data_IF_895939226885
#
_entry.id   IF_895939226885
#
_cell.length_a   1.000
_cell.length_b   1.000
_cell.length_c   1.000
_cell.angle_alpha   90.00
_cell.angle_beta   90.00
_cell.angle_gamma   90.00
#
_symmetry.space_group_name_H-M   'P 1'
#
loop_
_entity.id
_entity.type
_entity.pdbx_description
1 polymer ?
#
# COMPACT_ATOMS: atom_id res chain seq x y z
N UNK A 1 -6.17 -20.18 -6.02
CA UNK A 1 -5.16 -21.36 -6.08
C UNK A 1 -5.29 -22.31 -4.72
N UNK A 2 -5.03 -22.56 -3.83
CA UNK A 2 -5.15 -23.11 -2.62
C UNK A 2 -6.51 -23.76 -2.87
N UNK A 3 -7.71 -22.96 -2.58
CA UNK A 3 -9.30 -23.71 -2.64
C UNK A 3 -9.04 -24.19 -4.16
N UNK A 4 -8.73 -23.58 -4.81
CA UNK A 4 -9.27 -23.66 -6.53
C UNK A 4 -8.81 -25.08 -6.88
N UNK A 5 -7.47 -25.22 -6.39
CA UNK A 5 -7.05 -26.72 -7.23
C UNK A 5 -7.10 -27.87 -5.45
N UNK A 6 -8.14 -27.71 -4.61
CA UNK A 6 -8.32 -28.47 -3.74
C UNK A 6 -7.09 -28.72 -2.71
N UNK A 7 -6.10 -27.98 -2.56
CA UNK A 7 -4.96 -28.51 -1.91
C UNK A 7 -5.20 -28.73 -0.66
N UNK A 8 -4.58 -29.96 0.12
CA UNK A 8 -5.28 -29.70 1.88
C UNK A 8 -3.93 -29.54 2.41
N UNK A 9 -3.73 -27.97 2.49
CA UNK A 9 -3.04 -27.01 3.12
C UNK A 9 -3.77 -25.71 3.49
N UNK A 10 -3.43 -25.10 4.70
CA UNK A 10 -4.00 -23.86 5.20
C UNK A 10 -3.16 -22.80 4.96
N UNK A 11 -3.73 -21.47 4.24
CA UNK A 11 -3.26 -20.34 4.48
C UNK A 11 -3.67 -19.73 5.67
N UNK A 12 -2.77 -18.73 6.49
CA UNK A 12 -2.54 -18.26 7.28
C UNK A 12 -1.82 -16.91 7.14
N UNK A 13 -2.81 -15.77 6.69
CA UNK A 13 -2.18 -14.17 6.60
C UNK A 13 -1.50 -13.82 8.26
N UNK A 14 -0.39 -13.06 8.18
CA UNK A 14 -0.20 -12.82 9.31
C UNK A 14 0.44 -11.13 9.11
N UNK A 15 -0.16 -10.26 10.37
CA UNK A 15 0.37 -8.53 9.88
C UNK A 15 1.88 -8.55 8.94
N UNK A 16 1.72 -7.81 8.53
CA UNK A 16 2.69 -7.00 7.62
C UNK A 16 4.37 -5.87 9.19
N UNK A 17 5.06 -6.83 9.30
CA UNK A 17 6.20 -6.52 9.73
C UNK A 17 6.54 -5.36 9.51
N UNK A 18 7.39 -4.33 9.89
CA UNK A 18 7.33 -3.01 9.71
C UNK A 18 8.55 -2.34 10.96
N UNK A 19 9.75 -1.76 9.61
CA UNK A 19 10.52 -1.19 10.62
C UNK A 19 10.11 -0.12 11.30
N UNK A 20 11.58 0.86 12.36
CA UNK A 20 11.05 1.76 13.23
C UNK A 20 10.23 2.71 12.75
N UNK A 21 10.80 3.20 11.56
CA UNK A 21 10.40 4.03 10.66
C UNK A 21 8.94 3.76 9.94
N UNK A 22 8.14 2.66 9.98
CA UNK A 22 7.05 2.15 9.85
C UNK A 22 7.18 1.39 8.15
N UNK A 23 8.65 1.82 7.66
CA UNK A 23 8.16 0.91 6.22
C UNK A 23 8.46 -0.39 6.26
N UNK A 24 7.86 -1.40 5.14
CA UNK A 24 8.07 -3.01 5.18
C UNK A 24 8.94 -3.40 5.27
N UNK A 25 9.63 -4.13 6.42
CA UNK A 25 10.35 -5.15 6.28
C UNK A 25 10.19 -6.08 5.09
N UNK A 26 11.51 -5.43 3.79
CA UNK A 26 11.34 -6.53 2.49
C UNK A 26 12.76 -6.07 2.39
N UNK A 27 13.35 -7.74 1.72
CA UNK A 27 14.99 -8.01 1.38
C UNK A 27 15.08 -6.78 -0.04
N UNK A 28 14.02 -6.52 -0.54
CA UNK A 28 14.37 -5.32 -1.39
C UNK A 28 15.04 -4.11 -0.70
N UNK A 29 14.84 -3.64 0.05
CA UNK A 29 14.87 -2.72 1.26
C UNK A 29 16.54 -2.69 0.97
N UNK A 30 17.20 -3.63 0.83
CA UNK A 30 19.05 -3.89 1.16
C UNK A 30 19.79 -3.16 -0.25
N UNK A 31 18.60 -2.90 -1.53
CA UNK A 31 18.75 -2.32 -2.59
C UNK A 31 18.71 -0.70 -2.37
N UNK A 32 18.18 -0.44 -1.67
CA UNK A 32 17.99 1.05 -1.36
C UNK A 32 19.09 1.82 -0.91
N UNK A 33 19.70 2.49 -1.64
CA UNK A 33 20.49 3.47 -0.96
C UNK A 33 20.15 4.62 0.31
N UNK A 34 21.01 5.19 1.04
CA UNK A 34 20.28 5.98 2.32
C UNK A 34 19.16 6.77 2.01
N UNK A 35 19.19 7.76 1.09
CA UNK A 35 18.63 8.75 0.52
C UNK A 35 16.97 7.59 0.34
N UNK A 36 17.08 6.98 -0.48
CA UNK A 36 15.77 6.38 -1.10
C UNK A 36 15.42 5.55 -0.29
N UNK A 37 16.54 4.77 0.66
CA UNK A 37 15.37 4.19 1.95
C UNK A 37 14.66 5.20 2.77
N UNK A 38 15.19 6.03 3.17
CA UNK A 38 14.10 6.83 3.72
C UNK A 38 13.29 7.86 2.84
N UNK A 39 13.33 7.85 1.30
CA UNK A 39 12.38 8.34 0.30
C UNK A 39 10.79 7.46 0.47
N UNK A 40 11.90 5.87 0.85
CA UNK A 40 10.54 4.95 0.76
C UNK A 40 9.46 5.09 1.81
N UNK A 41 9.99 6.07 3.36
CA UNK A 41 8.83 5.83 3.99
C UNK A 41 7.90 6.70 3.66
N UNK A 42 7.42 7.04 2.61
CA UNK A 42 6.24 7.93 1.95
C UNK A 42 5.11 6.58 1.73
N UNK A 43 5.66 5.93 1.15
CA UNK A 43 4.43 4.75 1.13
C UNK A 43 3.64 4.63 2.66
N UNK A 44 4.47 4.01 3.61
CA UNK A 44 3.50 4.12 4.69
C UNK A 44 2.82 5.47 5.48
N UNK A 45 3.95 6.60 5.30
CA UNK A 45 3.21 7.84 5.43
C UNK A 45 1.54 8.05 4.38
N UNK A 46 1.82 7.71 3.47
CA UNK A 46 0.41 7.43 2.54
C UNK A 46 -1.04 6.73 2.62
N UNK A 47 0.21 5.43 3.41
CA UNK A 47 -1.44 4.58 3.91
C UNK A 47 -1.65 4.91 5.18
N UNK A 48 -1.34 5.91 6.30
CA UNK A 48 -1.76 5.91 7.35
C UNK A 48 -2.71 7.41 7.12
N UNK A 49 -2.20 8.01 5.91
CA UNK A 49 -3.35 9.02 5.49
C UNK A 49 -4.65 8.47 4.92
N UNK A 50 -4.57 7.84 4.14
CA UNK A 50 -5.78 6.62 3.50
C UNK A 50 -6.64 6.46 4.94
N UNK A 51 -6.32 5.72 5.60
CA UNK A 51 -6.87 5.36 7.15
C UNK A 51 -6.97 6.55 7.75
N UNK A 52 -6.22 7.39 7.92
CA UNK A 52 -6.86 8.47 8.80
C UNK A 52 -8.14 8.77 7.62
N UNK A 53 -8.06 8.93 6.67
CA UNK A 53 -9.55 9.63 5.62
C UNK A 53 -10.44 8.70 5.68
N UNK A 54 -9.95 7.44 5.94
CA UNK A 54 -11.44 6.51 6.09
C UNK A 54 -12.08 6.48 7.49
N UNK A 55 -11.15 6.43 8.14
CA UNK A 55 -11.49 6.70 10.38
C UNK A 55 -12.62 7.90 10.28
N UNK A 56 -11.83 9.20 9.50
CA UNK A 56 -12.88 10.45 9.35
C UNK A 56 -14.08 10.14 8.55
N UNK A 57 -14.52 9.54 8.42
CA UNK A 57 -15.75 8.99 7.52
C UNK A 57 -15.61 9.04 5.80
N UNK A 58 -14.64 9.68 5.37
CA UNK A 58 -14.54 9.74 3.68
C UNK A 58 -14.93 8.19 3.14
N UNK A 59 -15.66 8.44 2.32
CA UNK A 59 -16.20 6.84 1.68
C UNK A 59 -16.16 6.80 0.22
N UNK A 60 -15.33 7.86 -0.10
CA UNK A 60 -15.06 7.99 -1.62
C UNK A 60 -13.60 7.36 -2.02
N UNK A 61 -13.41 6.18 -2.47
CA UNK A 61 -11.94 5.33 -2.77
C UNK A 61 -11.66 6.51 -3.83
N UNK A 62 -12.17 7.35 -4.79
CA UNK A 62 -10.99 8.42 -5.63
C UNK A 62 -10.37 9.43 -4.94
N UNK A 63 -11.08 10.01 -4.00
CA UNK A 63 -10.96 11.11 -2.97
C UNK A 63 -9.46 10.62 -2.50
N UNK A 64 -9.76 9.02 -1.63
CA UNK A 64 -8.59 8.92 -0.73
C UNK A 64 -7.19 8.21 -1.52
N UNK A 65 -7.17 7.74 -2.81
CA UNK A 65 -6.46 7.48 -3.76
C UNK A 65 -5.81 8.82 -4.25
N UNK A 66 -6.48 9.90 -4.65
CA UNK A 66 -5.92 10.70 -4.83
C UNK A 66 -4.79 11.91 -3.69
N UNK A 67 -5.37 11.90 -2.04
CA UNK A 67 -4.54 12.38 -1.97
C UNK A 67 -3.32 11.59 -1.04
N UNK A 68 -3.49 10.36 -1.61
CA UNK A 68 -2.26 9.47 -1.52
C UNK A 68 -1.23 9.79 -2.44
N UNK A 69 -1.52 9.99 -3.25
CA UNK A 69 -1.02 10.33 -4.61
C UNK A 69 -0.49 11.74 -4.37
N UNK A 70 -1.14 12.41 -4.01
CA UNK A 70 -0.65 13.70 -3.48
C UNK A 70 0.38 14.13 -2.67
N UNK A 71 0.76 13.38 -1.89
CA UNK A 71 1.62 12.86 -0.79
C UNK A 71 2.85 12.38 -0.95
N UNK A 72 2.22 10.95 -1.76
CA UNK A 72 3.73 10.41 -2.73
C UNK A 72 4.76 11.11 -3.58
N UNK A 73 3.79 11.67 -4.51
CA UNK A 73 4.04 13.20 -5.39
C UNK A 73 5.30 13.94 -4.87
N UNK A 74 4.84 14.20 -3.62
CA UNK A 74 5.54 15.69 -2.94
C UNK A 74 7.24 15.14 -2.38
N UNK A 75 7.61 13.79 -2.61
CA UNK A 75 9.01 12.78 -2.62
C UNK A 75 9.13 12.74 -3.64
N UNK A 76 10.51 13.47 -4.57
CA UNK A 76 11.02 14.03 -5.28
C UNK A 76 11.70 12.50 -6.24
N UNK A 77 12.17 11.24 -5.57
CA UNK A 77 12.86 9.82 -5.66
C UNK A 77 11.54 8.93 -6.10
N UNK A 78 9.88 8.99 -5.69
CA UNK A 78 9.07 8.69 -5.74
C UNK A 78 8.01 8.54 -7.14
N UNK A 79 8.39 7.00 -7.72
CA UNK A 79 7.13 7.10 -8.89
C UNK A 79 6.04 6.43 -8.96
N UNK A 80 5.17 6.91 -8.79
CA UNK A 80 3.94 5.78 -8.41
C UNK A 80 3.60 5.12 -9.69
N UNK A 81 4.08 3.65 -9.30
CA UNK A 81 3.19 2.81 -10.46
C UNK A 81 1.52 2.74 -10.36
N UNK A 82 0.99 2.32 -8.85
CA UNK A 82 -0.05 2.65 -8.71
C UNK A 82 -0.72 2.82 -7.43
N UNK A 83 -1.81 3.41 -7.13
CA UNK A 83 -2.38 3.36 -5.42
C UNK A 83 -3.97 2.66 -6.35
N UNK A 84 -4.45 1.90 -5.35
CA UNK A 84 -5.58 1.44 -5.59
C UNK A 84 -6.50 1.25 -4.32
N UNK A 85 -7.69 1.46 -4.15
CA UNK A 85 -8.70 0.98 -2.99
C UNK A 85 -9.48 -0.33 -3.56
N UNK A 86 -9.79 -1.27 -2.75
CA UNK A 86 -10.14 -2.39 -3.89
C UNK A 86 -10.81 -3.05 -3.05
N UNK A 87 -11.66 -4.03 -3.47
CA UNK A 87 -12.09 -5.28 -2.33
C UNK A 87 -11.14 -5.94 -2.40
N UNK A 88 -11.50 -6.68 -1.24
CA UNK A 88 -10.13 -7.54 -0.73
C UNK A 88 -9.99 -8.89 -1.16
N UNK A 89 -11.27 -9.66 -1.69
CA UNK A 89 -11.58 -11.03 -1.95
C UNK A 89 -11.41 -10.96 -3.35
N UNK A 90 -11.94 -10.10 -4.48
CA UNK A 90 -12.17 -9.85 -5.45
C UNK A 90 -10.86 -9.08 -6.22
N UNK A 91 -9.90 -8.10 -5.32
CA UNK A 91 -9.42 -7.31 -6.16
C UNK A 91 -9.80 -6.19 -7.14
N UNK A 92 -11.04 -6.30 -7.46
CA UNK A 92 -11.94 -5.31 -8.15
C UNK A 92 -12.02 -3.75 -7.37
N UNK A 93 -12.17 -2.78 -8.50
CA UNK A 93 -12.72 -1.65 -7.64
C UNK A 93 -13.94 -1.28 -7.16
N UNK A 94 -13.87 -0.93 -6.10
CA UNK A 94 -14.99 -0.52 -5.57
C UNK A 94 -15.31 0.94 -5.74
N UNK A 95 -16.59 1.14 -5.68
CA UNK A 95 -17.34 2.62 -6.30
C UNK A 95 -17.92 3.53 -5.13
N UNK A 96 -17.40 2.89 -3.64
CA UNK A 96 -17.87 3.22 -2.12
C UNK A 96 -17.13 2.41 -1.26
N UNK A 97 -16.76 3.43 -0.22
CA UNK A 97 -15.79 2.55 0.78
C UNK A 97 -16.90 2.07 2.04
N UNK A 98 -17.49 1.34 1.54
CA UNK A 98 -18.70 0.85 3.03
C UNK A 98 -18.61 -0.61 4.17
N UNK A 99 -17.63 -1.67 3.61
CA UNK A 99 -16.92 -2.48 4.56
C UNK A 99 -15.56 -2.44 4.63
N UNK A 100 -14.79 -3.25 4.87
CA UNK A 100 -13.39 -3.78 4.62
C UNK A 100 -13.07 -3.38 2.80
N UNK A 101 -11.85 -2.66 3.28
CA UNK A 101 -11.76 -2.41 1.84
C UNK A 101 -9.80 -2.18 2.27
N UNK A 102 -9.45 -3.09 0.46
CA UNK A 102 -7.79 -3.08 1.00
C UNK A 102 -7.09 -1.98 0.23
N UNK A 103 -6.40 -0.93 0.56
CA UNK A 103 -5.27 -0.24 0.00
C UNK A 103 -3.78 -0.50 -0.33
N UNK A 104 -3.63 -0.34 -1.24
CA UNK A 104 -2.39 -1.12 -2.11
C UNK A 104 -2.11 0.08 -3.05
N UNK A 105 -0.78 0.02 -2.64
CA UNK A 105 0.00 0.80 -3.02
C UNK A 105 1.49 0.00 -4.09
N UNK A 106 2.08 1.04 -4.74
CA UNK A 106 2.86 0.41 -5.32
C UNK A 106 4.52 1.47 -5.72
N UNK A 107 5.07 1.85 -5.40
CA UNK A 107 6.00 2.91 -5.60
C UNK A 107 7.39 2.61 -6.35
N UNK A 108 7.98 3.13 -7.31
CA UNK A 108 9.63 2.75 -7.53
C UNK A 108 10.14 4.00 -6.77
N UNK A 109 11.35 3.60 -6.17
CA UNK A 109 12.60 4.32 -5.55
C UNK A 109 13.80 4.12 -5.99
N UNK A 110 13.96 4.93 -7.09
CA UNK A 110 15.31 4.79 -8.35
C UNK A 110 15.08 3.77 -8.88
N UNK A 111 15.59 2.81 -9.04
CA UNK A 111 15.35 1.14 -9.79
C UNK A 111 14.80 0.30 -8.96
N UNK A 112 13.87 0.31 -7.75
CA UNK A 112 13.68 -0.70 -6.86
C UNK A 112 12.13 -0.03 -6.69
N UNK A 113 11.26 -1.25 -6.90
CA UNK A 113 9.48 -1.19 -6.57
C UNK A 113 9.39 -1.49 -5.12
N UNK A 114 9.17 -0.87 -4.53
CA UNK A 114 8.31 -0.77 -3.02
C UNK A 114 7.24 -1.24 -2.95
#
# INVERSE_FOLDING_TARGET
MVRDLDFNTRIVVLPTVREKDGLAVSSRNSYLNKEERYAATVLYESLEKAKQLIMEGKRDPALVASKMKDLIKAEPLAEIDYVAVIDPETLQKVERIGKEVLVAVAVKIGEIKV
#
